data_IF_895747659416
#
_entry.id   IF_895747659416
#
_cell.length_a   1.000
_cell.length_b   1.000
_cell.length_c   1.000
_cell.angle_alpha   90.00
_cell.angle_beta   90.00
_cell.angle_gamma   90.00
#
_symmetry.space_group_name_H-M   'P 1'
#
loop_
_entity.id
_entity.type
_entity.pdbx_description
1 polymer ?
#
# COMPACT_ATOMS: atom_id res chain seq x y z
N UNK A 1 -9.45 21.16 -8.76
CA UNK A 1 -9.13 20.54 -8.84
C UNK A 1 -9.23 19.84 -8.38
N UNK A 2 -8.80 19.79 -8.26
CA UNK A 2 -8.72 19.05 -7.26
C UNK A 2 -8.01 18.46 -7.07
N UNK A 3 -8.53 18.07 -7.02
CA UNK A 3 -8.68 17.68 -6.67
C UNK A 3 -8.32 16.63 -5.85
N UNK A 4 -8.39 15.88 -6.12
CA UNK A 4 -8.00 14.71 -4.92
C UNK A 4 -6.73 14.48 -4.96
N UNK A 5 -6.70 15.55 -3.90
CA UNK A 5 -5.41 15.56 -3.81
C UNK A 5 -5.24 14.52 -2.87
N UNK A 6 -4.00 14.05 -3.49
CA UNK A 6 -3.21 13.40 -2.75
C UNK A 6 -2.01 13.55 -1.89
N UNK A 7 -1.36 13.40 -0.80
CA UNK A 7 -0.30 13.64 -0.33
C UNK A 7 1.05 12.95 -0.83
N UNK A 8 1.82 13.70 -1.38
CA UNK A 8 3.35 12.55 -1.38
C UNK A 8 4.02 13.01 -0.27
N UNK A 9 4.54 11.56 0.03
CA UNK A 9 5.74 11.32 1.52
C UNK A 9 6.71 10.82 0.63
N UNK A 10 7.64 11.49 1.24
CA UNK A 10 9.02 10.72 0.12
C UNK A 10 9.85 10.01 0.93
N UNK A 11 9.60 10.20 1.67
CA UNK A 11 10.68 8.97 2.91
C UNK A 11 9.58 8.14 3.59
N UNK A 12 9.52 6.65 3.24
CA UNK A 12 9.14 5.70 4.14
C UNK A 12 9.65 4.12 4.00
N UNK A 13 9.48 3.76 4.90
CA UNK A 13 9.86 2.54 5.20
C UNK A 13 8.68 1.35 5.40
N UNK A 14 9.40 0.23 4.89
CA UNK A 14 8.05 -0.82 4.95
C UNK A 14 8.33 -1.80 5.97
N UNK A 15 7.20 -1.57 7.43
CA UNK A 15 6.86 -1.89 8.40
C UNK A 15 6.50 -3.57 8.71
N UNK A 16 5.64 -4.01 7.39
CA UNK A 16 4.77 -5.20 7.41
C UNK A 16 4.21 -5.39 6.47
N UNK A 17 3.85 -6.71 5.94
CA UNK A 17 3.58 -6.82 4.69
C UNK A 17 1.92 -7.53 5.61
N UNK A 18 0.56 -7.23 5.27
CA UNK A 18 -0.58 -8.03 5.55
C UNK A 18 -0.82 -9.20 5.12
N UNK A 19 -1.04 -8.33 3.85
CA UNK A 19 -1.28 -9.15 2.31
C UNK A 19 -1.31 -8.53 1.20
N UNK A 20 -1.74 -9.05 0.15
CA UNK A 20 -1.53 -8.34 -1.56
C UNK A 20 -1.66 -7.36 -1.55
N UNK A 21 -2.44 -6.41 -0.68
CA UNK A 21 -3.32 -4.91 -1.39
C UNK A 21 -2.89 -4.19 -0.05
N UNK A 22 -2.58 -4.98 1.24
CA UNK A 22 -2.56 -4.30 2.30
C UNK A 22 -0.72 -3.92 3.14
N UNK A 23 -0.28 -2.76 3.02
CA UNK A 23 0.98 -3.32 4.34
C UNK A 23 1.13 -1.88 4.82
N UNK A 24 2.17 -1.91 5.73
CA UNK A 24 2.01 -0.98 6.74
C UNK A 24 3.19 -0.15 6.59
N UNK A 25 3.35 0.82 6.42
CA UNK A 25 4.54 2.08 6.35
C UNK A 25 5.11 2.89 7.47
N UNK A 26 6.05 2.78 8.07
CA UNK A 26 6.37 4.23 8.94
C UNK A 26 6.87 5.35 8.11
N UNK A 27 6.17 6.10 7.90
CA UNK A 27 6.63 7.34 7.31
C UNK A 27 7.19 8.58 8.11
N UNK A 28 8.17 9.25 7.62
CA UNK A 28 8.85 10.21 7.82
C UNK A 28 8.31 11.36 8.07
N UNK A 29 7.64 11.85 8.47
CA UNK A 29 6.71 13.67 8.38
C UNK A 29 7.57 14.59 8.69
N UNK A 30 9.22 14.43 8.69
CA UNK A 30 9.90 15.39 8.92
C UNK A 30 10.02 15.72 10.58
N UNK A 31 10.64 16.99 10.81
CA UNK A 31 10.48 17.48 12.43
C UNK A 31 11.06 15.76 13.03
N UNK A 32 11.74 14.96 12.76
CA UNK A 32 11.76 14.11 13.69
C UNK A 32 10.90 13.47 14.08
N UNK A 33 9.58 13.27 13.44
CA UNK A 33 8.43 12.49 14.22
C UNK A 33 8.14 11.51 12.89
N UNK A 34 7.56 10.42 13.46
CA UNK A 34 7.22 9.38 12.14
C UNK A 34 5.61 9.42 12.95
N UNK A 35 5.26 8.54 12.19
CA UNK A 35 3.75 7.53 11.78
C UNK A 35 3.72 6.65 11.20
N UNK A 36 3.24 5.72 11.66
CA UNK A 36 3.15 4.30 11.13
C UNK A 36 1.43 3.97 10.92
N UNK A 37 1.55 3.50 9.46
CA UNK A 37 0.23 3.69 8.86
C UNK A 37 0.36 2.31 8.01
N UNK A 38 -1.07 1.97 8.48
CA UNK A 38 -1.54 0.69 7.38
C UNK A 38 -2.02 1.34 5.83
N UNK A 39 -1.56 1.09 4.73
CA UNK A 39 -2.13 1.91 3.23
C UNK A 39 -2.51 1.23 2.47
N UNK A 40 -3.77 0.67 2.29
CA UNK A 40 -4.24 0.41 1.00
C UNK A 40 -3.83 -0.02 0.29
N UNK A 41 -3.35 -0.34 -1.07
CA UNK A 41 -3.01 -0.33 -2.44
C UNK A 41 -3.91 0.30 -2.95
N UNK A 42 -3.97 1.16 -4.06
CA UNK A 42 -5.08 1.65 -4.55
C UNK A 42 -5.17 1.22 -5.89
N UNK A 43 -6.15 1.05 -6.36
CA UNK A 43 -6.46 -0.23 -7.54
C UNK A 43 -6.10 -1.15 -7.78
N UNK A 44 -5.86 -1.96 -6.25
CA UNK A 44 -5.29 -3.17 -6.17
C UNK A 44 -6.04 -4.10 -5.50
N UNK A 45 -6.72 -5.30 -5.61
CA UNK A 45 -7.37 -6.52 -4.87
C UNK A 45 -6.66 -7.73 -5.19
N UNK A 46 -6.21 -8.06 -3.59
CA UNK A 46 -5.82 -9.05 -3.46
C UNK A 46 -6.48 -10.20 -2.59
N UNK A 47 -6.63 -11.59 -2.95
CA UNK A 47 -7.04 -12.89 -1.82
C UNK A 47 -6.29 -12.40 -0.58
N UNK A 48 -7.45 -12.06 0.49
CA UNK A 48 -6.82 -12.34 2.21
C UNK A 48 -6.01 -13.25 2.36
N UNK A 49 -4.80 -13.74 3.41
CA UNK A 49 -4.01 -14.72 3.48
C UNK A 49 -4.88 -15.89 3.78
N UNK A 50 -6.37 -15.93 3.82
CA UNK A 50 -6.63 -17.10 4.33
C UNK A 50 -8.08 -17.71 2.74
N UNK A 51 -7.28 -17.36 1.87
CA UNK A 51 -8.31 -17.36 1.35
C UNK A 51 -6.99 -17.95 0.06
N UNK A 52 -7.45 -19.05 -1.41
CA UNK A 52 -6.23 -18.97 -1.86
C UNK A 52 -5.81 -18.17 -2.40
N UNK A 53 -4.67 -18.40 -3.08
CA UNK A 53 -3.64 -17.26 -3.49
C UNK A 53 -3.42 -16.11 -2.62
N UNK A 54 -3.89 -16.28 -1.83
CA UNK A 54 -3.44 -14.94 -0.52
C UNK A 54 -2.30 -15.01 -0.12
N UNK A 55 -1.75 -16.29 0.31
CA UNK A 55 -0.45 -16.50 0.29
C UNK A 55 0.67 -15.80 -0.50
N UNK A 56 0.61 -16.28 -1.86
CA UNK A 56 1.17 -15.91 -3.21
C UNK A 56 1.17 -14.52 -3.37
N UNK A 57 0.03 -13.70 -3.34
CA UNK A 57 0.02 -12.06 -3.99
C UNK A 57 0.59 -11.50 -2.13
N UNK A 58 0.87 -11.74 -0.97
CA UNK A 58 1.77 -11.69 0.01
C UNK A 58 3.43 -11.72 -0.35
N UNK A 59 3.22 -13.20 -0.82
CA UNK A 59 4.84 -13.52 -1.63
C UNK A 59 5.43 -12.37 -2.73
N UNK A 60 4.25 -11.86 -3.49
CA UNK A 60 4.75 -11.07 -4.53
C UNK A 60 4.96 -9.48 -4.10
N UNK A 61 4.14 -9.56 -3.13
CA UNK A 61 4.87 -7.95 -2.87
C UNK A 61 5.70 -8.21 -2.01
N UNK A 62 6.16 -8.84 -1.52
CA UNK A 62 7.76 -8.72 -0.71
C UNK A 62 8.59 -9.49 -1.82
N UNK A 63 8.35 -10.08 -2.99
CA UNK A 63 9.47 -9.87 -3.95
C UNK A 63 9.54 -8.63 -4.84
N UNK A 64 8.51 -8.08 -4.57
CA UNK A 64 8.86 -6.50 -5.31
C UNK A 64 9.77 -5.75 -4.69
N UNK A 65 9.27 -5.72 -2.87
CA UNK A 65 10.15 -5.03 -2.14
C UNK A 65 12.13 -5.55 -2.45
N UNK A 66 12.00 -6.68 -2.62
CA UNK A 66 13.28 -7.80 -2.66
C UNK A 66 13.84 -6.89 -3.61
N UNK A 67 13.71 -6.69 -5.05
CA UNK A 67 14.08 -6.79 -5.77
C UNK A 67 14.16 -4.80 -5.87
N UNK A 68 12.75 -4.07 -6.09
CA UNK A 68 12.73 -2.93 -5.91
C UNK A 68 13.25 -1.58 -4.76
N UNK A 69 13.10 -2.66 -3.82
CA UNK A 69 13.17 -1.69 -2.36
C UNK A 69 13.70 -2.60 -1.13
N UNK A 70 14.75 -3.35 -1.64
CA UNK A 70 15.89 -3.95 -0.72
C UNK A 70 15.71 -3.61 0.93
N UNK A 71 16.21 -2.15 0.69
CA UNK A 71 16.05 -1.93 2.15
C UNK A 71 14.89 -1.00 2.41
N UNK A 72 13.79 -1.70 2.20
CA UNK A 72 12.33 -0.37 2.61
C UNK A 72 12.39 0.27 2.36
N UNK A 73 13.23 1.49 1.42
CA UNK A 73 12.53 2.71 1.40
C UNK A 73 11.91 3.06 0.37
N UNK A 74 11.01 3.73 0.54
CA UNK A 74 10.11 3.96 -1.07
C UNK A 74 9.33 5.47 -0.73
N UNK A 75 8.71 5.76 -1.44
CA UNK A 75 8.01 7.24 -1.42
C UNK A 75 6.47 6.45 -1.61
N UNK A 76 5.42 6.90 -0.61
CA UNK A 76 3.88 6.86 -0.99
C UNK A 76 3.00 8.31 -1.36
N UNK A 77 2.26 7.85 -2.10
CA UNK A 77 1.21 9.24 -2.48
C UNK A 77 0.00 8.42 -2.04
N UNK A 78 -0.68 9.34 -0.75
CA UNK A 78 -2.01 8.43 0.15
C UNK A 78 -2.74 9.73 -0.56
N UNK A 79 -4.41 8.81 -0.58
CA UNK A 79 -5.06 9.31 -0.63
C UNK A 79 -6.47 9.43 0.51
N UNK A 80 -7.09 10.42 1.26
CA UNK A 80 -8.03 10.21 2.21
C UNK A 80 -8.93 8.86 1.74
N UNK A 81 -9.40 8.12 2.38
CA UNK A 81 -10.54 7.72 1.88
C UNK A 81 -11.94 8.36 1.71
N UNK A 82 -12.88 8.53 1.44
CA UNK A 82 -13.98 9.56 1.64
C UNK A 82 -15.44 8.35 2.19
N UNK A 83 -14.97 7.04 1.80
CA UNK A 83 -16.19 6.27 1.92
C UNK A 83 -15.82 6.01 3.32
N UNK A 84 -17.19 6.05 4.42
CA UNK A 84 -16.64 5.75 5.50
C UNK A 84 -15.93 4.07 5.28
N UNK A 85 -15.30 3.42 6.37
CA UNK A 85 -14.42 2.27 6.23
C UNK A 85 -15.82 1.26 6.54
N UNK A 86 -15.28 0.11 6.36
CA UNK A 86 -16.08 -0.75 6.70
C UNK A 86 -15.94 -0.61 7.72
N UNK A 87 -16.80 -0.20 8.99
CA UNK A 87 -16.45 -0.46 9.96
C UNK A 87 -16.82 -1.50 11.06
N UNK A 88 -17.09 -2.60 9.98
CA UNK A 88 -17.48 -3.83 10.48
C UNK A 88 -16.28 -4.25 11.17
N UNK A 89 -15.22 -3.79 10.62
CA UNK A 89 -14.25 -4.85 11.14
C UNK A 89 -13.27 -3.93 12.20
N UNK A 90 -13.96 -3.28 12.95
CA UNK A 90 -13.67 -2.68 13.82
C UNK A 90 -12.66 -2.33 14.19
N UNK A 91 -11.33 -2.54 13.01
CA UNK A 91 -10.56 -1.89 13.20
C UNK A 91 -10.57 -1.03 12.15
N UNK A 92 -10.29 -0.25 11.76
CA UNK A 92 -10.19 0.82 10.39
C UNK A 92 -8.96 1.18 10.47
N UNK A 93 -7.78 0.01 10.43
CA UNK A 93 -6.94 0.99 10.19
C UNK A 93 -6.45 0.94 9.09
N UNK A 94 -7.00 0.92 7.80
CA UNK A 94 -7.29 1.24 6.71
C UNK A 94 -7.60 2.74 6.57
N UNK A 95 -7.00 3.52 6.82
CA UNK A 95 -7.74 4.96 6.75
C UNK A 95 -7.23 5.64 5.32
N UNK A 96 -6.20 5.33 4.90
CA UNK A 96 -5.61 5.55 3.30
C UNK A 96 -5.30 4.74 2.35
N UNK A 97 -5.41 5.18 1.02
CA UNK A 97 -5.07 4.19 -0.25
C UNK A 97 -3.97 5.17 -0.54
N UNK A 98 -3.54 4.41 -1.00
CA UNK A 98 -1.89 4.59 -1.42
C UNK A 98 -1.29 4.03 -2.83
N UNK A 99 -0.16 5.10 -3.53
CA UNK A 99 0.58 4.09 -4.05
C UNK A 99 1.73 4.32 -3.95
N UNK A 100 2.71 2.82 -3.93
CA UNK A 100 4.10 3.16 -3.24
C UNK A 100 5.12 3.08 -4.34
N UNK A 101 6.19 3.55 -4.37
CA UNK A 101 6.89 3.51 -5.46
C UNK A 101 8.34 3.84 -5.23
N UNK A 102 9.18 2.92 -5.59
CA UNK A 102 10.33 3.01 -5.30
C UNK A 102 11.44 4.08 -5.73
N UNK A 103 12.56 4.25 -4.77
CA UNK A 103 13.48 5.12 -5.17
C UNK A 103 13.66 5.22 -7.00
N UNK A 104 13.93 4.74 -7.22
CA UNK A 104 14.27 3.90 -8.81
C UNK A 104 12.96 4.73 -10.04
N UNK A 105 11.61 4.42 -9.34
CA UNK A 105 10.73 4.58 -9.85
C UNK A 105 9.88 3.70 -10.34
N UNK A 106 9.79 2.35 -9.84
CA UNK A 106 9.09 1.36 -10.16
C UNK A 106 8.31 1.30 -8.92
N UNK A 107 7.00 1.72 -9.40
CA UNK A 107 5.59 1.45 -8.84
C UNK A 107 4.86 0.05 -8.55
N UNK A 108 4.72 -0.10 -7.77
CA UNK A 108 4.43 -1.30 -6.65
C UNK A 108 2.98 -1.65 -7.15
N UNK A 109 2.42 -0.61 -6.90
CA UNK A 109 0.78 -0.96 -8.15
C UNK A 109 0.44 -1.32 -8.91
N UNK A 110 1.39 -0.95 -9.73
CA UNK A 110 1.13 -1.16 -11.19
C UNK A 110 1.92 -2.81 -11.50
N UNK A 111 2.59 -2.95 -10.59
CA UNK A 111 3.45 -4.40 -10.42
C UNK A 111 2.16 -5.34 -10.02
N UNK A 112 2.07 -5.04 -9.23
CA UNK A 112 0.52 -5.53 -8.86
C UNK A 112 -0.47 -5.99 -9.67
N UNK A 113 -0.89 -4.86 -10.15
CA UNK A 113 -1.89 -4.71 -11.48
C UNK A 113 -2.01 -6.08 -12.50
N UNK A 114 -0.16 -5.43 -12.65
CA UNK A 114 0.03 -6.35 -14.21
C UNK A 114 0.14 -8.12 -13.73
N UNK A 115 0.35 -8.10 -12.48
CA UNK A 115 0.01 -9.93 -11.93
C UNK A 115 -1.42 -10.10 -11.92
N UNK A 116 -2.28 -9.39 -12.39
CA UNK A 116 -3.66 -9.89 -12.49
C UNK A 116 -4.61 -9.39 -10.71
N UNK A 117 -3.85 -8.40 -10.00
CA UNK A 117 -4.17 -8.16 -8.89
C UNK A 117 -5.19 -6.90 -8.91
N UNK A 118 -6.32 -7.16 -9.28
CA UNK A 118 -7.24 -6.22 -10.04
C UNK A 118 -8.74 -6.04 -9.10
N UNK A 119 -8.98 -4.94 -8.84
CA UNK A 119 -10.63 -5.13 -8.20
C UNK A 119 -11.35 -5.30 -9.91
N UNK A 120 -12.19 -6.25 -9.52
CA UNK A 120 -13.20 -6.85 -10.55
C UNK A 120 -14.30 -5.88 -10.73
N UNK A 121 -14.13 -5.00 -11.14
CA UNK A 121 -14.67 -3.74 -11.20
C UNK A 121 -16.21 -4.51 -11.52
N UNK A 122 -16.06 -4.50 -10.92
CA UNK A 122 -17.78 -4.53 -10.95
C UNK A 122 -18.56 -3.92 -11.55
#
# INVERSE_FOLDING_TARGET
MTAAAGWEWPIARLEEIHDGDTIRLRIDNGFGSRAVEWIRLQDVWAPELNQDGGEQAKADVAAWFAEQAPDGLVKVTTFRTSAPLEIRFRQTFTRYVGIVTAMNGAELNSYLIDKGYVTRGG
#
